data_IF_179110593214
#
_entry.id   IF_179110593214
#
_cell.length_a   1.000
_cell.length_b   1.000
_cell.length_c   1.000
_cell.angle_alpha   90.00
_cell.angle_beta   90.00
_cell.angle_gamma   90.00
#
_symmetry.space_group_name_H-M   'P 1'
#
loop_
_entity.id
_entity.type
_entity.pdbx_description
1 polymer ?
#
# COMPACT_ATOMS: atom_id res chain seq x y z
N UNK A 1 28.37 -32.94 -6.38
CA UNK A 1 29.43 -32.01 -6.70
C UNK A 1 30.24 -31.02 -5.96
N UNK A 2 30.51 -31.16 -4.54
CA UNK A 2 31.25 -30.29 -3.58
C UNK A 2 31.49 -28.59 -4.42
N UNK A 3 30.92 -27.55 -4.07
CA UNK A 3 31.36 -26.01 -4.21
C UNK A 3 32.58 -26.06 -3.20
N UNK A 4 33.53 -26.36 -3.34
CA UNK A 4 34.71 -25.97 -3.12
C UNK A 4 34.81 -23.66 -2.89
N UNK A 5 34.52 -23.09 -2.38
CA UNK A 5 34.10 -22.18 -2.35
C UNK A 5 34.98 -20.94 -1.53
N UNK A 6 36.29 -21.09 -1.55
CA UNK A 6 37.40 -19.99 -1.05
C UNK A 6 37.56 -19.10 -2.12
N UNK A 7 36.56 -17.89 -1.98
CA UNK A 7 36.84 -16.58 -2.76
C UNK A 7 38.30 -16.52 -3.23
N UNK A 8 38.66 -16.74 -4.35
CA UNK A 8 40.30 -16.00 -5.00
C UNK A 8 40.23 -14.73 -4.36
N UNK A 9 41.68 -13.93 -4.01
CA UNK A 9 41.99 -12.62 -4.12
C UNK A 9 41.70 -12.04 -5.06
N UNK A 10 40.73 -11.28 -5.95
CA UNK A 10 40.47 -10.65 -6.90
C UNK A 10 39.59 -11.15 -7.56
N UNK A 11 38.38 -11.83 -6.98
CA UNK A 11 36.96 -12.10 -7.39
C UNK A 11 36.01 -10.64 -6.30
N UNK A 12 35.18 -10.24 -7.84
CA UNK A 12 34.23 -9.65 -7.22
C UNK A 12 33.29 -10.45 -6.46
N UNK A 13 32.77 -9.44 -5.24
CA UNK A 13 31.47 -9.79 -4.94
C UNK A 13 30.75 -10.04 -5.25
N UNK A 14 29.98 -10.94 -4.76
CA UNK A 14 28.52 -11.00 -5.22
C UNK A 14 27.37 -11.15 -4.49
N UNK A 15 26.19 -10.17 -5.12
CA UNK A 15 25.35 -10.18 -4.20
C UNK A 15 23.99 -10.54 -4.83
N UNK A 16 22.73 -11.04 -4.25
CA UNK A 16 22.01 -12.01 -4.96
C UNK A 16 20.79 -10.94 -4.01
N UNK A 17 19.99 -10.94 -4.97
CA UNK A 17 18.56 -9.93 -4.41
C UNK A 17 17.74 -10.75 -4.89
N UNK A 18 16.84 -11.13 -3.81
CA UNK A 18 15.39 -11.67 -4.40
C UNK A 18 14.20 -11.26 -4.49
N UNK A 19 13.17 -10.61 -5.49
CA UNK A 19 12.39 -10.35 -5.56
C UNK A 19 12.92 -9.02 -6.61
N UNK A 20 12.51 -8.64 -8.11
CA UNK A 20 12.75 -7.33 -8.72
C UNK A 20 11.07 -6.67 -8.82
N UNK A 21 10.36 -6.08 -7.46
CA UNK A 21 9.87 -5.60 -6.60
C UNK A 21 10.46 -3.96 -6.77
N UNK A 22 9.74 -3.27 -6.30
CA UNK A 22 9.88 -1.47 -5.79
C UNK A 22 11.28 -1.72 -5.02
N UNK A 23 11.33 -2.62 -4.33
CA UNK A 23 12.54 -2.36 -2.99
C UNK A 23 13.97 -3.49 -3.52
N UNK A 24 13.28 -4.52 -4.54
CA UNK A 24 14.39 -5.07 -4.64
C UNK A 24 15.12 -4.16 -5.99
N UNK A 25 14.30 -3.60 -7.01
CA UNK A 25 15.43 -3.25 -7.91
C UNK A 25 15.95 -1.78 -7.46
N UNK A 26 15.42 -1.06 -6.23
CA UNK A 26 16.11 -0.01 -5.78
C UNK A 26 17.36 -0.58 -5.14
N UNK A 27 17.59 -1.63 -4.23
CA UNK A 27 18.57 -2.29 -3.47
C UNK A 27 19.50 -2.74 -4.80
N UNK A 28 19.45 -3.20 -6.03
CA UNK A 28 20.24 -3.77 -7.14
C UNK A 28 20.85 -2.46 -7.68
N UNK A 29 19.93 -0.90 -7.90
CA UNK A 29 21.12 0.04 -8.37
C UNK A 29 21.54 0.48 -7.28
N UNK A 30 21.21 0.72 -6.29
CA UNK A 30 22.28 1.15 -5.02
C UNK A 30 23.45 0.09 -4.95
N UNK A 31 23.37 -1.42 -5.10
CA UNK A 31 24.63 -2.12 -4.78
C UNK A 31 25.74 -2.00 -5.80
N UNK A 32 24.99 -2.04 -7.44
CA UNK A 32 25.76 -1.71 -8.59
C UNK A 32 26.74 -0.37 -8.44
N UNK A 33 26.32 0.78 -7.90
CA UNK A 33 27.33 1.55 -8.01
C UNK A 33 28.50 1.61 -7.37
N UNK A 34 29.11 0.31 -6.38
CA UNK A 34 30.32 -0.06 -6.61
C UNK A 34 30.70 -1.19 -7.53
N UNK A 35 31.92 -0.74 -8.43
CA UNK A 35 31.60 -1.49 -9.75
C UNK A 35 32.43 -3.08 -9.42
N UNK A 36 33.10 -3.05 -8.38
CA UNK A 36 33.48 -3.94 -7.33
C UNK A 36 32.69 -5.49 -7.12
N UNK A 37 31.44 -5.10 -6.89
CA UNK A 37 30.38 -6.16 -6.82
C UNK A 37 29.46 -6.32 -8.09
N UNK A 38 29.11 -7.26 -8.27
CA UNK A 38 27.91 -8.11 -8.90
C UNK A 38 27.00 -8.73 -8.54
N UNK A 39 26.21 -7.89 -9.58
CA UNK A 39 24.46 -8.15 -8.77
C UNK A 39 24.03 -9.35 -9.33
N UNK A 40 23.16 -10.43 -8.75
CA UNK A 40 22.21 -10.72 -9.23
C UNK A 40 20.83 -10.46 -8.73
N UNK A 41 20.16 -10.35 -9.52
CA UNK A 41 18.53 -9.75 -9.18
C UNK A 41 17.66 -10.71 -9.69
N UNK A 42 17.05 -11.83 -8.70
CA UNK A 42 16.51 -12.63 -9.17
C UNK A 42 14.79 -12.31 -9.01
N UNK A 43 14.29 -12.69 -10.19
CA UNK A 43 12.50 -12.78 -9.84
C UNK A 43 11.99 -14.03 -10.81
N UNK A 44 11.22 -14.29 -9.45
CA UNK A 44 10.15 -15.57 -10.47
C UNK A 44 9.30 -15.35 -11.25
N UNK A 45 8.77 -13.85 -11.48
CA UNK A 45 7.77 -13.68 -13.05
C UNK A 45 8.40 -13.79 -14.18
N UNK A 46 7.58 -13.58 -14.98
CA UNK A 46 8.79 -13.45 -16.79
C UNK A 46 9.01 -11.78 -16.46
N UNK A 47 8.66 -11.23 -15.67
CA UNK A 47 8.68 -9.76 -15.66
C UNK A 47 8.94 -8.87 -14.77
N UNK A 48 9.67 -8.18 -14.62
CA UNK A 48 10.00 -7.42 -12.95
C UNK A 48 8.45 -5.87 -13.39
N UNK A 49 8.61 -5.56 -11.59
CA UNK A 49 7.81 -4.62 -11.45
C UNK A 49 6.14 -5.28 -11.37
N UNK A 50 5.58 -6.16 -11.39
CA UNK A 50 4.66 -6.39 -11.57
C UNK A 50 3.18 -5.67 -10.81
N UNK A 51 3.64 -5.92 -10.01
CA UNK A 51 2.77 -5.07 -8.88
C UNK A 51 3.04 -3.54 -8.37
N UNK A 52 4.38 -3.16 -8.82
CA UNK A 52 4.40 -1.82 -8.87
C UNK A 52 3.74 -1.10 -10.17
N UNK A 53 3.45 -1.89 -11.33
CA UNK A 53 2.25 -1.61 -12.37
C UNK A 53 0.61 -1.22 -12.49
N UNK A 54 0.81 -1.85 -10.97
CA UNK A 54 -1.14 -1.71 -10.42
C UNK A 54 -0.95 -0.47 -9.58
N UNK A 55 0.02 -0.10 -8.69
CA UNK A 55 -0.15 0.79 -7.81
C UNK A 55 -0.93 2.61 -8.47
N UNK A 56 -1.44 2.79 -7.36
CA UNK A 56 -1.82 4.36 -7.37
C UNK A 56 -3.04 4.19 -8.76
N UNK A 57 -3.95 2.88 -9.13
CA UNK A 57 -4.56 2.56 -10.08
C UNK A 57 -3.98 2.67 -11.83
N UNK A 58 -2.38 2.35 -11.52
CA UNK A 58 -1.70 2.13 -12.87
C UNK A 58 -1.26 3.72 -13.15
N UNK A 59 -1.18 4.47 -12.25
CA UNK A 59 -0.65 5.95 -11.94
C UNK A 59 0.89 6.17 -12.04
N UNK A 60 0.76 4.91 -10.30
CA UNK A 60 2.40 4.85 -9.38
C UNK A 60 1.95 5.76 -8.92
N UNK A 61 1.69 6.27 -7.50
CA UNK A 61 2.05 6.99 -6.28
C UNK A 61 3.25 6.88 -5.94
N UNK A 62 3.89 7.25 -6.39
CA UNK A 62 5.78 7.10 -6.36
C UNK A 62 5.90 7.50 -4.73
N UNK A 63 5.93 8.53 -4.61
CA UNK A 63 6.47 8.96 -3.02
C UNK A 63 4.91 9.53 -2.71
N UNK A 64 4.90 10.71 -0.84
CA UNK A 64 4.55 11.46 -0.29
C UNK A 64 5.08 12.41 -0.09
N UNK A 65 5.55 13.89 -0.28
CA UNK A 65 6.53 14.65 0.27
C UNK A 65 6.28 14.70 1.91
N UNK A 66 5.31 14.17 2.44
CA UNK A 66 5.05 13.98 4.16
C UNK A 66 5.18 12.90 4.51
N UNK A 67 6.16 11.77 3.56
CA UNK A 67 6.31 10.41 4.16
C UNK A 67 7.11 10.64 5.66
N UNK A 68 8.10 11.59 5.35
CA UNK A 68 9.22 11.66 6.84
C UNK A 68 8.18 11.88 8.28
N UNK A 69 6.78 12.62 7.90
CA UNK A 69 5.85 12.76 9.39
C UNK A 69 5.81 12.30 9.78
N UNK A 70 5.52 11.07 9.56
CA UNK A 70 4.54 9.45 10.07
C UNK A 70 3.93 8.89 9.07
N UNK A 71 3.01 8.58 9.12
CA UNK A 71 2.23 7.60 8.67
C UNK A 71 2.55 5.89 8.01
N UNK A 72 3.42 5.42 9.18
CA UNK A 72 4.32 4.24 8.98
C UNK A 72 3.43 3.13 10.37
N UNK A 73 3.41 1.53 10.20
CA UNK A 73 2.81 1.49 10.86
C UNK A 73 3.85 0.00 10.93
N UNK A 74 3.55 -0.90 12.51
CA UNK A 74 4.33 -2.03 12.33
C UNK A 74 4.14 -2.40 14.17
N UNK A 75 4.91 -3.19 14.15
CA UNK A 75 5.15 -3.40 16.15
C UNK A 75 6.26 -2.17 16.68
N UNK A 76 7.29 -1.99 15.31
CA UNK A 76 8.05 -1.01 15.72
C UNK A 76 8.26 0.11 14.40
N UNK A 77 7.57 1.22 14.11
CA UNK A 77 7.00 1.96 13.23
C UNK A 77 8.33 2.73 12.73
N UNK A 78 9.25 3.08 14.32
CA UNK A 78 10.45 4.01 14.35
C UNK A 78 11.29 3.27 13.26
N UNK A 79 11.38 2.04 13.69
CA UNK A 79 12.47 1.42 12.22
C UNK A 79 13.05 2.08 10.89
N UNK A 80 11.73 2.41 10.58
CA UNK A 80 11.94 2.81 9.40
C UNK A 80 12.49 4.18 9.15
N UNK A 81 12.47 5.16 10.35
CA UNK A 81 13.12 6.32 10.07
C UNK A 81 14.17 6.82 9.61
N UNK A 82 15.57 5.60 9.98
CA UNK A 82 17.28 5.71 9.57
C UNK A 82 17.29 5.59 7.91
N UNK A 83 16.37 4.31 7.52
CA UNK A 83 16.19 4.63 5.89
C UNK A 83 15.27 5.40 5.17
N UNK A 84 14.61 5.99 5.86
CA UNK A 84 13.58 7.23 5.41
C UNK A 84 14.24 8.56 5.23
N UNK A 85 15.10 8.67 6.51
CA UNK A 85 16.44 9.75 6.46
C UNK A 85 17.37 9.93 5.33
N UNK A 86 17.60 8.22 5.28
CA UNK A 86 18.72 7.76 4.03
C UNK A 86 18.12 8.38 2.93
N UNK A 87 17.44 8.31 2.45
CA UNK A 87 16.18 8.12 0.82
C UNK A 87 15.40 8.88 1.24
N UNK A 88 15.10 10.43 1.65
CA UNK A 88 13.89 10.90 1.85
C UNK A 88 13.54 11.42 0.53
N UNK A 89 11.71 11.56 0.14
CA UNK A 89 10.97 11.82 -0.81
C UNK A 89 11.83 12.95 -1.49
N UNK A 90 12.45 13.85 -1.37
CA UNK A 90 12.89 14.91 -2.09
C UNK A 90 14.17 13.94 -2.70
N UNK A 91 14.68 13.36 -2.29
CA UNK A 91 16.24 12.81 -2.68
C UNK A 91 15.55 11.62 -3.94
N UNK A 92 14.54 10.87 -3.02
CA UNK A 92 14.08 10.15 -4.06
C UNK A 92 13.51 10.20 -5.64
N UNK A 93 12.81 11.77 -5.37
CA UNK A 93 12.66 12.07 -7.08
C UNK A 93 13.70 12.74 -7.63
N UNK A 94 14.89 13.31 -7.08
CA UNK A 94 16.29 13.70 -7.56
C UNK A 94 16.83 12.57 -8.36
N UNK A 95 16.59 11.34 -7.30
CA UNK A 95 17.44 9.76 -7.74
C UNK A 95 16.26 9.32 -9.17
N UNK A 96 14.70 9.47 -9.06
CA UNK A 96 14.02 9.16 -10.61
C UNK A 96 14.58 10.16 -11.67
N UNK A 97 14.70 11.76 -11.46
CA UNK A 97 15.22 12.73 -12.56
C UNK A 97 16.21 12.28 -12.89
N UNK A 98 17.06 11.99 -12.16
CA UNK A 98 18.65 11.42 -12.80
C UNK A 98 19.10 9.92 -13.26
N UNK A 99 17.32 8.98 -13.71
CA UNK A 99 17.21 8.27 -14.32
C UNK A 99 16.28 8.48 -15.62
N UNK A 100 15.77 9.77 -15.66
CA UNK A 100 15.11 10.40 -16.65
C UNK A 100 13.55 10.40 -16.26
N UNK A 101 13.29 10.40 -15.01
CA UNK A 101 11.79 10.14 -14.71
C UNK A 101 11.35 11.31 -13.97
N UNK A 102 10.31 12.02 -15.03
CA UNK A 102 10.19 13.42 -14.92
C UNK A 102 8.73 13.18 -13.42
N UNK A 103 7.95 13.99 -12.49
CA UNK A 103 7.44 13.98 -11.76
C UNK A 103 5.98 14.86 -11.18
N UNK A 104 5.49 14.88 -10.74
CA UNK A 104 4.32 15.88 -10.69
C UNK A 104 3.55 15.99 -9.01
N UNK A 105 4.10 16.83 -8.65
CA UNK A 105 3.05 17.05 -6.66
C UNK A 105 1.63 17.27 -7.34
N UNK A 106 0.98 16.77 -6.00
CA UNK A 106 -0.69 17.15 -6.16
C UNK A 106 -0.50 17.76 -4.67
N UNK A 107 -1.59 18.66 -4.26
CA UNK A 107 -1.50 19.10 -3.46
C UNK A 107 -1.42 18.78 -2.11
N UNK A 108 -2.12 17.25 -1.99
CA UNK A 108 -1.91 16.79 -1.14
C UNK A 108 -0.36 16.04 -0.72
N UNK A 109 0.53 16.28 -1.58
CA UNK A 109 1.42 15.67 -1.32
C UNK A 109 1.69 14.32 -1.59
N UNK A 110 0.65 14.10 -2.83
CA UNK A 110 1.39 12.93 -3.37
C UNK A 110 1.50 12.98 -5.02
N UNK A 111 2.74 12.07 -5.04
CA UNK A 111 3.59 12.09 -6.16
C UNK A 111 3.54 11.53 -7.46
N UNK A 112 3.37 11.35 -8.57
CA UNK A 112 3.06 10.64 -9.60
C UNK A 112 3.95 10.71 -10.66
N UNK A 113 4.22 9.99 -12.02
CA UNK A 113 5.66 10.10 -13.04
C UNK A 113 4.72 11.28 -13.62
N UNK A 114 5.15 12.39 -14.47
CA UNK A 114 4.68 13.24 -15.50
C UNK A 114 3.72 12.81 -16.49
N UNK A 115 4.02 11.41 -16.78
CA UNK A 115 3.45 10.68 -17.88
C UNK A 115 2.21 10.20 -17.31
N UNK A 116 1.75 9.97 -16.28
CA UNK A 116 0.83 9.38 -15.30
C UNK A 116 0.20 7.64 -15.45
N UNK A 117 1.19 7.56 -15.84
CA UNK A 117 1.41 5.76 -16.15
C UNK A 117 2.41 5.20 -15.39
N UNK A 118 2.36 4.37 -14.56
CA UNK A 118 2.95 3.29 -13.98
C UNK A 118 4.03 2.57 -14.56
N UNK A 119 3.79 2.07 -15.53
CA UNK A 119 4.94 1.26 -16.86
C UNK A 119 6.23 2.30 -17.16
N UNK A 120 5.81 3.83 -16.81
CA UNK A 120 7.10 4.69 -16.88
C UNK A 120 7.89 4.27 -15.82
N UNK A 121 7.51 4.10 -14.80
CA UNK A 121 8.20 4.14 -13.25
C UNK A 121 9.06 2.72 -13.45
N UNK A 122 8.68 1.90 -13.96
CA UNK A 122 8.73 0.66 -14.03
C UNK A 122 10.22 0.10 -15.63
N UNK A 123 9.60 0.48 -16.60
CA UNK A 123 10.86 1.34 -17.93
C UNK A 123 12.03 1.49 -17.19
N UNK A 124 11.76 3.20 -16.48
CA UNK A 124 13.12 3.57 -16.41
C UNK A 124 13.80 2.60 -15.06
N UNK A 125 13.43 2.16 -14.21
CA UNK A 125 14.54 1.26 -13.07
C UNK A 125 14.62 0.27 -14.21
N UNK A 126 14.30 -0.44 -14.88
CA UNK A 126 14.42 -1.43 -16.09
C UNK A 126 16.08 -1.18 -16.92
N UNK A 127 15.48 -0.52 -17.72
CA UNK A 127 16.74 0.84 -18.29
C UNK A 127 17.76 0.90 -17.41
N UNK A 128 17.21 1.24 -16.65
CA UNK A 128 18.77 1.84 -15.53
C UNK A 128 19.54 0.60 -14.60
N UNK A 129 18.92 -0.28 -14.97
CA UNK A 129 19.38 -2.14 -14.55
C UNK A 129 20.01 -2.67 -15.49
N UNK A 130 20.24 -1.69 -16.65
CA UNK A 130 21.02 -2.34 -17.73
C UNK A 130 22.23 -2.41 -17.61
N UNK A 131 23.36 -2.44 -16.82
CA UNK A 131 24.91 -2.41 -16.54
C UNK A 131 25.26 -3.69 -16.58
N UNK A 132 26.90 -3.55 -16.93
CA UNK A 132 27.43 -4.55 -16.87
C UNK A 132 27.86 -5.54 -15.49
N UNK A 133 27.57 -5.26 -14.39
CA UNK A 133 27.83 -5.60 -13.16
C UNK A 133 26.32 -5.87 -12.46
N UNK A 134 25.14 -5.56 -13.04
CA UNK A 134 24.11 -6.88 -12.81
C UNK A 134 23.50 -7.65 -13.49
N UNK A 135 23.20 -8.36 -13.64
CA UNK A 135 22.90 -9.73 -13.85
C UNK A 135 21.06 -10.03 -13.77
N UNK A 136 20.12 -9.30 -14.25
CA UNK A 136 18.55 -9.62 -14.37
C UNK A 136 17.96 -11.22 -14.35
N UNK A 137 17.58 -11.89 -13.56
CA UNK A 137 17.21 -13.39 -13.55
C UNK A 137 15.84 -13.33 -13.28
N UNK A 138 14.91 -13.35 -14.71
CA UNK A 138 13.49 -13.23 -14.92
C UNK A 138 13.08 -14.68 -14.15
N UNK A 139 12.09 -15.36 -13.95
CA UNK A 139 11.43 -17.06 -13.99
C UNK A 139 12.57 -17.54 -12.87
N UNK A 140 13.26 -17.40 -12.06
CA UNK A 140 13.65 -17.92 -11.28
C UNK A 140 12.87 -17.63 -9.84
N UNK A 141 12.45 -18.50 -9.70
CA UNK A 141 12.05 -18.84 -8.61
C UNK A 141 13.04 -19.30 -7.16
N UNK A 142 13.33 -18.10 -5.92
CA UNK A 142 14.32 -18.98 -5.07
C UNK A 142 13.49 -19.97 -4.06
N UNK A 143 13.76 -21.15 -4.35
CA UNK A 143 12.83 -21.80 -3.44
C UNK A 143 13.64 -22.17 -1.47
N UNK A 144 14.77 -22.07 -1.99
CA UNK A 144 16.07 -22.21 -0.50
C UNK A 144 16.85 -21.32 -0.28
N UNK A 145 17.10 -20.58 0.66
CA UNK A 145 18.09 -20.53 0.81
C UNK A 145 19.21 -20.91 2.07
N UNK A 146 20.46 -22.04 1.59
CA UNK A 146 21.40 -22.02 2.70
C UNK A 146 22.37 -21.15 3.23
N UNK A 147 22.01 -20.52 4.17
CA UNK A 147 23.75 -20.29 5.14
C UNK A 147 25.40 -21.47 4.62
N UNK A 148 26.44 -20.42 4.37
CA UNK A 148 27.62 -21.41 4.15
C UNK A 148 28.55 -20.38 4.87
N UNK A 149 29.63 -20.78 4.89
CA UNK A 149 31.17 -19.93 5.33
C UNK A 149 31.14 -18.31 5.20
N UNK A 150 31.03 -18.51 4.04
CA UNK A 150 31.39 -17.79 3.17
C UNK A 150 30.15 -16.89 2.54
N UNK A 151 29.20 -16.89 2.51
CA UNK A 151 27.89 -16.80 1.81
C UNK A 151 26.70 -17.41 2.02
N UNK A 152 25.83 -17.70 0.48
CA UNK A 152 24.37 -18.63 1.13
C UNK A 152 25.01 -19.05 -0.80
N UNK A 153 23.81 -20.25 -0.76
CA UNK A 153 23.31 -20.40 -1.38
C UNK A 153 21.86 -20.98 -1.50
N UNK A 154 21.72 -19.89 -3.46
CA UNK A 154 20.23 -19.32 -3.58
C UNK A 154 20.11 -20.63 -4.43
N UNK A 155 19.11 -21.48 -4.09
CA UNK A 155 18.35 -23.08 -4.45
C UNK A 155 17.44 -22.59 -5.67
N UNK A 156 17.19 -22.60 -7.06
CA UNK A 156 16.24 -22.27 -7.73
C UNK A 156 15.20 -24.15 -7.91
N UNK A 157 14.57 -23.79 -8.96
CA UNK A 157 14.59 -25.27 -9.38
C UNK A 157 15.12 -26.40 -9.92
N UNK A 158 16.25 -25.70 -10.72
CA UNK A 158 17.44 -26.44 -11.57
C UNK A 158 18.48 -26.24 -11.25
N UNK A 159 18.81 -24.83 -10.99
CA UNK A 159 20.11 -24.71 -10.39
C UNK A 159 20.39 -23.73 -9.14
N UNK A 160 21.78 -23.69 -8.56
CA UNK A 160 22.08 -23.24 -7.62
C UNK A 160 22.82 -22.48 -7.58
N UNK A 161 23.03 -21.37 -7.39
CA UNK A 161 24.13 -20.25 -7.33
C UNK A 161 24.71 -19.32 -6.04
N UNK A 162 25.64 -19.52 -5.77
CA UNK A 162 26.51 -18.69 -4.56
C UNK A 162 26.62 -16.91 -4.68
N UNK A 163 26.18 -16.78 -3.74
CA UNK A 163 26.17 -15.55 -3.13
C UNK A 163 27.21 -14.63 -2.24
N UNK A 164 27.57 -13.88 -1.93
CA UNK A 164 28.36 -13.65 -0.86
C UNK A 164 27.24 -12.83 0.13
N UNK A 165 26.93 -12.04 -0.34
CA UNK A 165 25.21 -11.59 0.88
C UNK A 165 24.39 -11.80 -0.53
N UNK A 166 22.93 -11.18 0.20
CA UNK A 166 21.64 -11.99 0.15
C UNK A 166 21.06 -10.55 0.77
N UNK A 167 19.86 -10.27 -0.30
CA UNK A 167 19.33 -9.34 0.00
C UNK A 167 17.60 -9.70 -0.40
N UNK A 168 16.80 -9.83 0.69
CA UNK A 168 15.44 -10.42 0.71
C UNK A 168 14.81 -9.20 0.41
N UNK A 169 13.86 -8.85 -1.01
CA UNK A 169 12.93 -8.02 -1.52
C UNK A 169 11.95 -8.79 -1.86
N UNK A 170 11.28 -9.71 -1.51
CA UNK A 170 10.21 -10.43 -2.00
C UNK A 170 8.85 -10.04 -1.66
N UNK A 171 8.67 -8.67 -1.50
CA UNK A 171 7.43 -7.87 -1.08
C UNK A 171 6.65 -8.61 0.15
N UNK A 172 5.05 -8.35 0.28
CA UNK A 172 4.60 -8.70 1.34
C UNK A 172 3.45 -10.02 0.52
N UNK A 173 2.64 -10.13 1.30
CA UNK A 173 1.57 -11.35 0.39
C UNK A 173 0.29 -10.46 -0.44
N UNK A 174 -0.02 -9.41 0.13
CA UNK A 174 -1.20 -8.69 -0.51
C UNK A 174 -0.52 -8.59 -1.81
N UNK A 175 -2.33 -8.46 -2.60
CA UNK A 175 -1.96 -8.25 -4.11
C UNK A 175 -1.62 -9.84 -5.16
N UNK A 176 -1.89 -11.30 -4.42
CA UNK A 176 -1.58 -12.21 -4.97
C UNK A 176 -1.55 -12.48 -6.34
N UNK A 177 -2.60 -12.21 -7.10
CA UNK A 177 -3.14 -12.18 -8.66
C UNK A 177 -1.10 -11.08 -9.34
N UNK A 178 -1.05 -9.96 -8.41
CA UNK A 178 0.15 -9.54 -9.27
C UNK A 178 1.41 -10.11 -8.37
N UNK A 179 1.85 -10.64 -7.88
CA UNK A 179 2.86 -11.59 -7.58
C UNK A 179 3.34 -11.56 -5.75
N UNK A 180 1.96 -11.29 -5.16
CA UNK A 180 2.12 -11.22 -3.50
C UNK A 180 2.02 -12.74 -3.02
N UNK A 181 3.23 -13.06 -2.34
CA UNK A 181 3.25 -14.47 -1.76
C UNK A 181 4.24 -14.39 -0.28
N UNK A 182 4.07 -16.04 0.11
CA UNK A 182 4.69 -16.27 1.39
C UNK A 182 6.23 -16.73 1.33
N UNK A 183 6.49 -16.53 -0.13
CA UNK A 183 8.11 -16.95 -0.18
C UNK A 183 9.31 -16.18 0.48
N UNK A 184 9.17 -14.82 0.32
CA UNK A 184 10.13 -14.28 1.90
C UNK A 184 10.34 -14.23 3.21
N UNK A 185 8.71 -14.49 3.81
CA UNK A 185 8.32 -14.82 4.70
C UNK A 185 9.05 -16.47 4.95
N UNK A 186 8.64 -17.49 3.98
CA UNK A 186 9.74 -19.11 4.23
C UNK A 186 10.63 -18.85 4.32
N UNK A 187 11.34 -17.90 3.45
CA UNK A 187 13.00 -17.98 3.70
C UNK A 187 13.69 -17.64 4.64
N UNK A 188 13.08 -16.35 5.08
CA UNK A 188 13.63 -15.65 7.03
C UNK A 188 13.35 -16.61 7.34
N UNK A 189 11.97 -17.08 7.43
CA UNK A 189 11.66 -17.81 8.34
C UNK A 189 12.71 -19.36 8.61
N UNK A 190 12.77 -19.58 7.48
CA UNK A 190 14.04 -20.76 7.93
C UNK A 190 15.63 -20.37 7.98
N UNK A 191 15.43 -19.16 8.15
CA UNK A 191 16.79 -18.36 8.63
C UNK A 191 16.69 -18.33 10.09
N UNK A 192 15.58 -18.43 10.95
CA UNK A 192 15.27 -18.32 12.05
C UNK A 192 14.69 -16.49 12.76
N UNK A 193 14.39 -15.96 11.48
CA UNK A 193 13.28 -15.00 11.86
C UNK A 193 12.29 -15.09 11.94
N UNK A 194 11.17 -14.28 12.83
CA UNK A 194 10.26 -14.50 13.34
C UNK A 194 9.02 -13.55 12.52
N UNK A 195 7.78 -13.80 12.17
CA UNK A 195 6.80 -12.80 11.59
C UNK A 195 5.39 -12.87 12.21
N UNK A 196 4.95 -11.08 12.26
CA UNK A 196 3.87 -10.78 13.25
C UNK A 196 2.98 -11.33 12.28
N UNK A 197 1.74 -11.38 12.63
CA UNK A 197 0.43 -12.02 11.64
C UNK A 197 -0.07 -11.17 10.71
N UNK A 198 0.07 -11.72 9.13
CA UNK A 198 -0.44 -10.85 8.57
C UNK A 198 -1.68 -10.42 8.33
N UNK A 199 -2.10 -9.54 8.09
CA UNK A 199 -3.42 -9.08 7.77
C UNK A 199 -3.66 -8.05 6.02
N UNK A 200 -4.34 -8.16 5.95
CA UNK A 200 -4.98 -7.57 4.45
C UNK A 200 -5.02 -5.56 4.60
N UNK A 201 -4.34 -4.65 4.48
CA UNK A 201 -4.56 -3.52 4.65
C UNK A 201 -4.85 -2.68 3.05
N UNK A 202 -4.97 -1.59 3.69
CA UNK A 202 -5.62 -0.60 2.24
C UNK A 202 -6.37 -1.41 1.15
N UNK A 203 -7.63 -1.60 1.87
CA UNK A 203 -8.44 -2.75 1.62
C UNK A 203 -10.23 -2.52 1.61
N UNK A 204 -10.60 -3.33 -0.05
CA UNK A 204 -12.55 -2.62 0.08
C UNK A 204 -12.95 -3.52 1.74
N UNK A 205 -13.90 -2.78 2.54
CA UNK A 205 -15.22 -3.43 3.37
C UNK A 205 -16.15 -3.85 2.94
N UNK A 206 -16.50 -5.19 3.35
CA UNK A 206 -17.83 -5.50 3.17
C UNK A 206 -18.86 -4.63 4.23
N UNK A 207 -19.86 -4.72 4.14
CA UNK A 207 -20.80 -4.17 5.22
C UNK A 207 -22.40 -4.61 5.29
N UNK A 208 -23.17 -4.51 5.95
CA UNK A 208 -24.17 -5.44 6.57
C UNK A 208 -25.37 -4.73 5.76
N UNK A 209 -25.08 -3.14 5.49
CA UNK A 209 -26.23 -2.15 5.05
C UNK A 209 -26.78 -2.63 3.65
N UNK A 210 -28.52 -2.56 3.81
CA UNK A 210 -28.89 -3.14 2.42
C UNK A 210 -29.15 -1.68 1.44
N UNK A 211 -28.58 -0.70 1.72
CA UNK A 211 -29.16 0.65 0.32
C UNK A 211 -27.68 0.00 -0.36
N UNK A 212 -26.84 -0.68 -0.12
CA UNK A 212 -25.26 -1.00 -0.45
C UNK A 212 -25.44 -1.00 -2.19
N UNK A 213 -25.78 -1.85 -2.04
CA UNK A 213 -25.98 -2.81 -3.82
C UNK A 213 -26.48 -1.84 -4.72
N UNK A 214 -27.58 -1.40 -4.33
CA UNK A 214 -28.04 -0.39 -5.20
C UNK A 214 -27.45 1.05 -5.30
N UNK A 215 -26.34 0.96 -5.01
CA UNK A 215 -25.35 2.36 -4.85
C UNK A 215 -23.82 1.70 -5.50
N UNK A 216 -23.41 0.97 -6.48
CA UNK A 216 -22.44 0.07 -7.12
C UNK A 216 -22.08 1.44 -8.01
N UNK A 217 -20.62 1.37 -7.67
CA UNK A 217 -20.12 2.36 -8.50
C UNK A 217 -20.00 3.79 -8.46
N UNK A 218 -21.59 4.08 -7.44
CA UNK A 218 -21.34 5.46 -6.82
C UNK A 218 -20.05 6.17 -5.68
N UNK A 219 -19.46 7.34 -6.45
CA UNK A 219 -18.87 7.74 -5.09
C UNK A 219 -19.39 9.03 -5.21
N UNK A 220 -18.85 9.75 -3.33
CA UNK A 220 -19.30 10.55 -2.93
C UNK A 220 -17.91 10.78 -1.69
N UNK A 221 -18.05 12.30 -1.40
CA UNK A 221 -16.60 12.96 -0.72
C UNK A 221 -17.72 12.67 0.82
N UNK A 222 -17.11 12.01 1.95
CA UNK A 222 -17.26 11.77 3.17
C UNK A 222 -16.52 12.36 3.81
N UNK A 223 -16.87 12.39 5.51
CA UNK A 223 -15.96 11.99 6.65
C UNK A 223 -16.17 10.98 6.51
N UNK A 224 -15.64 9.71 7.24
CA UNK A 224 -15.61 8.50 8.01
C UNK A 224 -15.09 8.69 9.49
N UNK A 225 -15.96 8.42 9.63
CA UNK A 225 -15.65 7.62 11.28
C UNK A 225 -15.40 6.27 11.65
N UNK A 226 -14.81 5.33 12.05
CA UNK A 226 -15.16 4.11 12.06
C UNK A 226 -15.03 3.93 13.95
N UNK A 227 -16.76 3.63 14.25
CA UNK A 227 -16.66 3.61 15.94
C UNK A 227 -16.89 1.63 16.26
N UNK A 228 -16.17 1.42 17.41
CA UNK A 228 -16.05 0.23 18.07
C UNK A 228 -16.73 0.88 19.77
N UNK A 229 -18.29 0.07 19.99
CA UNK A 229 -18.29 -0.02 21.06
C UNK A 229 -18.74 1.45 21.43
N UNK A 230 -18.97 2.38 20.66
CA UNK A 230 -19.53 3.43 20.88
C UNK A 230 -18.64 4.42 20.79
N UNK A 231 -16.86 3.87 20.79
CA UNK A 231 -15.92 4.94 20.64
C UNK A 231 -15.61 5.37 19.22
N UNK A 232 -14.94 6.55 18.71
CA UNK A 232 -14.69 6.48 17.84
C UNK A 232 -12.95 6.18 17.67
N UNK A 233 -12.50 5.16 17.28
CA UNK A 233 -11.32 4.76 16.84
C UNK A 233 -10.53 5.11 15.84
N UNK A 234 -10.84 5.61 14.35
CA UNK A 234 -10.73 6.18 13.17
C UNK A 234 -11.05 6.89 12.73
N UNK A 235 -10.76 8.19 12.29
CA UNK A 235 -11.12 9.27 11.14
C UNK A 235 -10.63 10.03 10.15
N UNK A 236 -11.48 9.73 8.92
CA UNK A 236 -10.56 10.27 7.70
C UNK A 236 -11.81 10.84 7.02
N UNK A 237 -11.33 11.67 6.13
CA UNK A 237 -11.99 12.67 4.91
C UNK A 237 -11.51 12.59 3.69
N UNK A 238 -12.20 11.80 2.46
CA UNK A 238 -12.25 11.72 1.34
C UNK A 238 -13.20 11.03 0.40
N UNK A 239 -12.70 10.95 -0.54
CA UNK A 239 -13.42 10.09 -1.28
C UNK A 239 -14.35 8.97 -0.72
N UNK A 240 -15.19 7.99 -0.88
CA UNK A 240 -16.30 7.07 -0.48
C UNK A 240 -16.59 6.20 -2.10
N UNK A 241 -16.44 5.40 -1.90
CA UNK A 241 -17.05 4.58 -3.66
C UNK A 241 -17.90 3.31 -3.31
N UNK A 242 -18.73 3.57 -3.30
CA UNK A 242 -19.81 2.18 -2.73
C UNK A 242 -19.68 1.06 -4.20
N UNK A 243 -19.54 -0.48 -3.28
CA UNK A 243 -19.65 -1.40 -4.59
C UNK A 243 -20.92 -2.23 -4.11
N UNK A 244 -20.89 -3.36 -4.48
CA UNK A 244 -22.26 -4.19 -4.79
C UNK A 244 -22.19 -4.94 -3.26
N UNK A 245 -20.85 -4.85 -2.51
CA UNK A 245 -20.93 -5.60 -1.17
C UNK A 245 -20.27 -4.52 -0.25
N UNK A 246 -19.95 -3.86 -0.33
CA UNK A 246 -19.47 -2.94 0.88
C UNK A 246 -19.01 -1.41 0.53
N UNK A 247 -17.48 -0.64 0.94
CA UNK A 247 -17.11 0.35 0.51
C UNK A 247 -15.83 0.19 0.39
N UNK A 248 -15.82 1.04 -0.68
CA UNK A 248 -13.94 1.10 -1.05
C UNK A 248 -13.84 2.65 -1.37
N UNK A 249 -12.60 3.15 -1.74
CA UNK A 249 -12.19 4.54 -2.33
C UNK A 249 -10.79 4.65 -1.12
N UNK A 250 -10.35 5.99 -1.59
CA UNK A 250 -8.95 6.17 -0.40
C UNK A 250 -9.65 6.72 1.05
N UNK A 251 -10.84 6.95 1.65
CA UNK A 251 -10.56 7.08 2.82
C UNK A 251 -11.04 5.61 3.33
N UNK A 252 -11.81 5.10 3.05
CA UNK A 252 -11.93 3.24 3.16
C UNK A 252 -10.79 2.66 3.07
N UNK A 253 -9.70 2.53 2.15
CA UNK A 253 -8.16 2.08 2.40
C UNK A 253 -7.64 2.91 3.99
N UNK A 254 -7.14 4.36 4.41
CA UNK A 254 -7.16 4.31 5.16
C UNK A 254 -7.58 3.75 6.89
N UNK A 255 -8.71 3.67 6.86
CA UNK A 255 -9.53 3.15 7.97
C UNK A 255 -9.50 1.62 8.23
N UNK A 256 -9.26 1.00 6.81
CA UNK A 256 -9.55 -0.44 6.78
C UNK A 256 -8.32 -1.07 7.73
N UNK A 257 -7.31 -0.54 8.14
CA UNK A 257 -6.03 -1.27 8.76
C UNK A 257 -6.09 -1.81 10.38
N UNK A 258 -7.40 -0.90 10.67
CA UNK A 258 -8.01 -0.83 12.19
C UNK A 258 -8.82 -1.41 12.23
N UNK A 259 -9.50 -1.77 11.59
CA UNK A 259 -11.03 -1.91 11.19
C UNK A 259 -11.39 -3.40 11.65
N UNK A 260 -12.17 -4.04 12.78
CA UNK A 260 -12.55 -5.29 13.19
C UNK A 260 -14.10 -5.67 12.67
N UNK A 261 -14.06 -6.77 12.59
CA UNK A 261 -15.91 -6.84 12.63
C UNK A 261 -17.02 -6.78 13.21
N UNK A 262 -17.86 -6.01 13.14
CA UNK A 262 -19.10 -5.57 14.08
C UNK A 262 -18.69 -3.64 14.00
N UNK A 263 -17.68 -3.55 13.91
CA UNK A 263 -17.17 -1.89 13.56
C UNK A 263 -18.40 -1.27 12.95
N UNK A 264 -19.15 0.16 13.15
CA UNK A 264 -19.66 0.72 12.71
C UNK A 264 -18.70 2.04 12.02
N UNK A 265 -19.25 2.26 10.61
CA UNK A 265 -18.92 3.14 9.93
C UNK A 265 -20.23 4.21 9.83
N UNK A 266 -19.59 5.70 10.19
CA UNK A 266 -20.66 6.65 10.20
C UNK A 266 -19.91 7.52 9.31
N UNK A 267 -20.71 7.74 8.06
CA UNK A 267 -20.79 8.74 7.09
C UNK A 267 -21.04 9.89 7.13
N UNK A 268 -20.78 10.76 7.66
CA UNK A 268 -21.39 12.55 7.13
C UNK A 268 -20.66 12.99 5.32
N UNK A 269 -21.77 12.54 4.98
CA UNK A 269 -22.33 12.77 3.35
C UNK A 269 -21.74 14.61 2.94
N UNK A 270 -22.03 15.14 3.66
CA UNK A 270 -21.96 16.56 3.89
C UNK A 270 -21.30 17.78 4.73
N UNK A 271 -20.04 16.72 5.21
CA UNK A 271 -19.04 17.22 6.57
C UNK A 271 -18.68 18.88 6.06
N UNK A 272 -18.91 19.44 4.92
CA UNK A 272 -18.97 21.22 4.76
C UNK A 272 -19.91 22.28 5.63
N UNK A 273 -20.86 21.35 5.40
CA UNK A 273 -22.32 21.89 5.82
C UNK A 273 -22.50 21.54 7.17
N UNK A 274 -23.17 22.46 8.10
CA UNK A 274 -23.56 22.39 9.29
C UNK A 274 -24.88 21.75 9.12
N UNK A 275 -25.48 20.86 10.11
CA UNK A 275 -27.22 20.36 9.83
C UNK A 275 -28.00 20.97 9.74
N UNK A 276 -28.21 21.95 10.78
CA UNK A 276 -28.50 23.13 10.42
C UNK A 276 -29.34 23.87 9.04
N UNK A 277 -27.96 24.23 8.27
CA UNK A 277 -27.88 24.90 6.86
C UNK A 277 -28.73 23.56 5.79
N UNK A 278 -28.58 22.44 5.95
CA UNK A 278 -29.14 21.35 5.22
C UNK A 278 -30.62 21.13 5.19
N UNK A 279 -31.02 21.43 6.90
CA UNK A 279 -32.23 21.19 7.43
C UNK A 279 -33.20 22.59 6.67
N UNK A 280 -32.45 23.88 6.60
CA UNK A 280 -33.15 25.11 6.04
C UNK A 280 -33.08 24.58 4.24
N UNK A 281 -32.39 24.03 4.18
CA UNK A 281 -32.62 24.12 2.39
C UNK A 281 -33.46 22.79 2.09
N UNK A 282 -33.51 21.57 3.21
CA UNK A 282 -35.03 21.17 2.58
C UNK A 282 -36.19 21.53 2.94
N UNK A 283 -36.14 22.52 4.02
CA UNK A 283 -37.77 23.17 4.56
C UNK A 283 -37.94 24.18 3.22
N UNK A 284 -37.04 25.06 2.77
CA UNK A 284 -36.59 25.55 1.21
C UNK A 284 -37.85 24.96 0.61
N UNK A 285 -37.26 23.56 0.01
CA UNK A 285 -38.13 22.89 -0.86
C UNK A 285 -39.49 22.18 -0.86
N UNK A 286 -39.32 22.14 0.69
CA UNK A 286 -40.61 21.55 1.40
C UNK A 286 -41.60 22.44 0.66
N UNK A 287 -41.54 23.94 0.57
CA UNK A 287 -42.67 24.69 -0.30
C UNK A 287 -42.41 24.54 -1.96
N UNK A 288 -41.75 23.54 -2.92
CA UNK A 288 -42.00 23.27 -3.93
C UNK A 288 -43.23 22.22 -4.63
N UNK A 289 -43.59 22.15 -5.50
CA UNK A 289 -43.74 20.79 -6.02
C UNK A 289 -42.75 19.65 -6.47
N UNK A 290 -41.56 19.70 -5.74
CA UNK A 290 -40.84 18.89 -5.98
C UNK A 290 -40.85 17.69 -5.81
N UNK A 291 -40.83 16.23 -6.32
CA UNK A 291 -41.46 14.50 -5.92
C UNK A 291 -40.03 14.56 -4.86
N UNK A 292 -40.62 13.79 -3.98
CA UNK A 292 -39.49 13.06 -2.94
C UNK A 292 -38.08 12.39 -3.43
N UNK A 293 -38.59 11.86 -4.41
CA UNK A 293 -37.44 10.98 -4.74
C UNK A 293 -36.19 12.67 -5.43
N UNK A 294 -36.70 13.12 -5.64
CA UNK A 294 -35.63 13.95 -6.04
C UNK A 294 -34.98 15.19 -5.32
N UNK A 295 -35.58 15.17 -3.73
CA UNK A 295 -35.73 15.51 -2.34
C UNK A 295 -33.59 16.46 -2.48
N UNK A 296 -32.83 15.45 -2.36
CA UNK A 296 -31.56 15.65 -2.21
C UNK A 296 -30.86 15.78 -3.72
N UNK A 297 -31.74 15.67 -4.98
CA UNK A 297 -31.24 16.26 -6.48
C UNK A 297 -30.40 17.74 -5.93
N UNK A 298 -28.96 17.68 -6.97
CA UNK A 298 -28.31 18.57 -7.06
C UNK A 298 -27.52 19.39 -5.19
N UNK A 299 -27.71 18.42 -4.20
CA UNK A 299 -27.13 18.10 -3.15
C UNK A 299 -26.10 17.22 -3.55
N UNK A 300 -26.79 16.30 -3.73
CA UNK A 300 -26.07 14.41 -3.39
C UNK A 300 -26.31 14.09 -5.04
N UNK A 301 -25.13 12.77 -5.19
CA UNK A 301 -25.37 12.38 -6.52
C UNK A 301 -26.98 11.76 -6.47
N UNK A 302 -27.65 11.48 -7.63
CA UNK A 302 -29.22 11.46 -7.28
C UNK A 302 -29.56 9.95 -6.88
N UNK A 303 -28.76 8.93 -7.38
CA UNK A 303 -28.95 7.51 -6.70
C UNK A 303 -28.87 7.66 -5.08
N UNK A 304 -28.02 7.97 -4.51
CA UNK A 304 -27.09 7.87 -3.33
C UNK A 304 -28.44 8.90 -2.30
N UNK A 305 -28.85 9.95 -2.93
CA UNK A 305 -29.93 10.72 -2.71
C UNK A 305 -31.70 10.18 -2.30
N UNK A 306 -31.76 9.23 -3.66
CA UNK A 306 -32.86 8.22 -3.13
C UNK A 306 -32.92 7.63 -2.17
N UNK A 307 -31.30 6.75 -2.12
CA UNK A 307 -31.32 5.66 -1.07
C UNK A 307 -31.26 6.16 0.61
N UNK A 308 -30.78 7.45 0.36
CA UNK A 308 -30.63 8.36 2.02
C UNK A 308 -31.90 8.39 2.41
N UNK A 309 -32.69 8.72 1.37
CA UNK A 309 -34.24 9.11 1.78
C UNK A 309 -34.94 8.13 2.35
N UNK A 310 -34.82 7.17 1.35
CA UNK A 310 -35.44 5.98 1.68
C UNK A 310 -34.68 5.16 3.32
N UNK A 311 -33.15 5.19 3.24
CA UNK A 311 -32.94 4.66 4.69
C UNK A 311 -33.55 5.17 5.71
N UNK A 312 -33.79 6.79 5.46
CA UNK A 312 -34.46 7.43 6.63
C UNK A 312 -35.91 7.61 7.04
N UNK A 313 -36.17 6.14 5.98
CA UNK A 313 -37.75 6.20 6.60
C UNK A 313 -38.82 6.71 5.76
N UNK A 314 -38.28 7.42 5.01
CA UNK A 314 -39.40 8.73 4.29
C UNK A 314 -39.66 8.11 2.53
N UNK A 315 -40.96 7.82 2.75
CA UNK A 315 -42.02 7.25 1.24
C UNK A 315 -41.22 8.11 0.53
N UNK A 316 -40.41 7.03 -0.53
CA UNK A 316 -40.01 7.90 -1.84
C UNK A 316 -41.36 8.80 -2.90
N UNK A 317 -42.39 8.17 -2.62
CA UNK A 317 -43.58 8.27 -2.94
C UNK A 317 -44.07 9.62 -2.85
N UNK A 318 -45.06 10.71 -4.11
CA UNK A 318 -45.22 12.11 -3.23
C UNK A 318 -44.51 13.14 -3.56
N UNK A 319 -45.16 14.54 -2.68
CA UNK A 319 -44.25 15.90 -3.23
C UNK A 319 -43.46 15.85 -1.69
N UNK A 320 -42.59 16.42 -2.22
CA UNK A 320 -41.78 17.29 -0.86
C UNK A 320 -42.44 17.96 0.22
N UNK A 321 -43.43 19.04 -0.27
CA UNK A 321 -44.43 19.57 0.28
C UNK A 321 -45.51 18.73 1.31
N UNK A 322 -45.25 17.51 1.32
CA UNK A 322 -46.13 16.36 2.06
C UNK A 322 -45.64 15.77 3.44
N UNK A 323 -44.32 16.01 3.10
CA UNK A 323 -43.11 15.62 4.08
C UNK A 323 -43.50 16.52 5.40
N UNK A 324 -43.41 15.79 6.70
CA UNK A 324 -43.62 16.52 8.16
C UNK A 324 -42.26 17.08 8.50
N UNK A 325 -41.68 17.88 9.53
CA UNK A 325 -40.62 18.45 9.51
C UNK A 325 -39.51 17.07 10.56
N UNK A 326 -40.72 16.65 10.97
CA UNK A 326 -39.64 14.87 11.26
C UNK A 326 -39.14 13.89 10.51
N UNK A 327 -39.52 13.69 9.13
CA UNK A 327 -39.02 13.68 7.89
C UNK A 327 -38.05 14.39 7.68
N UNK A 328 -37.96 15.32 7.31
CA UNK A 328 -37.05 16.42 6.86
C UNK A 328 -35.51 15.94 8.04
N UNK A 329 -35.46 16.29 9.32
CA UNK A 329 -35.22 16.09 10.65
C UNK A 329 -34.43 14.42 10.43
N UNK A 330 -34.87 13.60 10.19
CA UNK A 330 -34.44 12.44 9.67
C UNK A 330 -33.73 11.89 8.51
N UNK A 331 -34.14 12.72 7.03
CA UNK A 331 -33.50 12.68 6.23
C UNK A 331 -31.96 13.45 6.70
N UNK A 332 -31.88 14.72 7.18
CA UNK A 332 -30.40 15.30 7.55
C UNK A 332 -29.58 14.38 8.26
N UNK A 333 -30.17 13.98 9.45
CA UNK A 333 -29.51 12.54 10.34
C UNK A 333 -28.94 11.80 9.64
N UNK A 334 -29.74 11.39 8.58
CA UNK A 334 -29.34 10.15 7.60
C UNK A 334 -28.13 10.30 6.77
N UNK A 335 -28.14 12.13 6.44
CA UNK A 335 -27.23 12.54 5.39
C UNK A 335 -25.37 12.90 6.48
N UNK A 336 -25.84 13.11 7.55
CA UNK A 336 -24.91 13.78 8.04
C UNK A 336 -24.19 12.94 9.11
N UNK A 337 -25.40 11.07 9.68
CA UNK A 337 -24.41 10.44 10.39
C UNK A 337 -25.05 9.05 9.73
N UNK A 338 -24.49 8.66 8.63
CA UNK A 338 -25.32 7.48 7.73
C UNK A 338 -24.34 6.21 8.68
N UNK A 339 -25.34 5.29 9.42
CA UNK A 339 -24.24 4.02 10.17
C UNK A 339 -23.79 3.05 9.35
N UNK A 340 -22.79 2.35 9.00
CA UNK A 340 -22.81 1.32 8.11
C UNK A 340 -21.81 0.04 9.54
N UNK A 341 -22.72 -0.86 9.44
CA UNK A 341 -22.26 -1.92 10.19
C UNK A 341 -21.12 -2.80 9.00
N UNK A 342 -19.69 -2.71 9.27
CA UNK A 342 -18.75 -3.08 8.72
C UNK A 342 -19.14 -4.83 9.39
N UNK A 343 -18.56 -6.05 8.32
CA UNK A 343 -18.23 -7.50 8.42
C UNK A 343 -16.86 -7.81 8.09
N UNK A 344 -16.31 -7.51 7.18
CA UNK A 344 -14.90 -8.51 7.20
C UNK A 344 -14.38 -7.29 5.78
N UNK A 345 -12.91 -7.13 5.95
CA UNK A 345 -12.15 -6.33 5.29
C UNK A 345 -12.09 -7.82 3.74
N UNK A 346 -11.79 -7.05 2.69
CA UNK A 346 -11.40 -8.37 1.58
C UNK A 346 -10.22 -9.09 1.78
N UNK A 347 -10.11 -9.90 1.48
CA UNK A 347 -8.74 -10.79 1.23
C UNK A 347 -7.49 -10.36 1.03
N UNK A 348 -6.55 -10.87 1.13
CA UNK A 348 -5.00 -10.61 0.52
C UNK A 348 -5.07 -10.48 -1.16
N UNK A 349 -5.84 -10.64 -1.78
CA UNK A 349 -5.94 -10.97 -3.63
C UNK A 349 -6.86 -9.44 -3.80
N UNK A 350 -7.36 -8.63 -2.79
CA UNK A 350 -7.87 -7.17 -3.10
C UNK A 350 -6.98 -6.00 -2.46
N UNK A 351 -6.13 -6.93 -1.10
CA UNK A 351 -5.37 -5.66 -0.69
C UNK A 351 -4.18 -5.28 -1.28
N UNK A 352 -4.55 -3.98 -0.68
CA UNK A 352 -3.09 -3.34 -1.68
C UNK A 352 -1.55 -3.32 -0.86
N UNK A 353 -1.77 -3.71 0.38
CA UNK A 353 -0.03 -4.22 1.46
C UNK A 353 -1.28 -4.97 2.52
N UNK A 354 0.05 -5.49 2.35
CA UNK A 354 -0.03 -6.45 3.94
C UNK A 354 0.60 -5.59 4.99
N UNK A 355 -0.28 -5.60 6.15
CA UNK A 355 -0.39 -4.80 7.53
C UNK A 355 0.59 -6.57 8.35
N UNK A 356 1.60 -6.61 9.09
CA UNK A 356 2.48 -7.14 9.68
C UNK A 356 3.28 -7.31 8.58
N UNK A 357 4.49 -8.40 8.95
CA UNK A 357 5.60 -8.77 8.32
C UNK A 357 6.95 -9.63 9.42
N UNK A 358 7.95 -9.65 8.61
CA UNK A 358 8.99 -10.12 9.61
C UNK A 358 9.48 -9.10 10.42
N UNK A 359 9.84 -9.16 11.87
CA UNK A 359 9.66 -8.42 13.05
C UNK A 359 11.23 -7.40 12.69
N UNK A 360 11.17 -6.61 12.68
CA UNK A 360 12.22 -5.39 12.37
C UNK A 360 13.32 -5.18 13.62
N UNK A 361 12.85 -5.72 14.84
CA UNK A 361 13.94 -5.97 15.51
C UNK A 361 15.00 -7.02 15.73
N UNK A 362 14.97 -7.83 13.95
CA UNK A 362 15.78 -9.05 14.00
C UNK A 362 16.94 -8.31 13.19
N UNK A 363 16.26 -7.39 12.55
CA UNK A 363 17.64 -5.80 11.82
C UNK A 363 17.81 -4.91 12.38
N UNK A 364 18.78 -4.24 11.41
CA UNK A 364 19.49 -3.08 11.90
C UNK A 364 18.71 -1.97 10.84
N UNK A 365 17.93 -1.35 11.64
CA UNK A 365 17.82 0.11 11.09
C UNK A 365 18.44 1.11 10.15
N UNK A 366 19.81 0.80 10.30
CA UNK A 366 20.94 2.11 9.82
C UNK A 366 20.90 1.69 8.38
N UNK A 367 20.96 -0.25 8.49
CA UNK A 367 21.55 -1.03 7.16
C UNK A 367 20.85 -2.02 6.44
N UNK A 368 19.51 -2.00 7.34
CA UNK A 368 18.74 -3.33 6.96
C UNK A 368 19.32 -4.89 7.26
N UNK A 369 20.49 -5.25 7.66
CA UNK A 369 21.23 -6.18 7.88
C UNK A 369 20.68 -7.26 9.22
N UNK A 370 20.56 -8.02 8.93
CA UNK A 370 20.22 -9.17 9.53
C UNK A 370 20.81 -9.09 10.99
N UNK A 371 20.34 -9.30 12.66
CA UNK A 371 21.12 -9.50 13.72
C UNK A 371 21.25 -10.58 13.89
N UNK A 372 20.83 -11.87 13.34
CA UNK A 372 20.92 -13.09 13.23
C UNK A 372 21.60 -13.90 12.57
N UNK A 373 21.55 -13.25 11.17
CA UNK A 373 22.69 -14.27 10.14
C UNK A 373 23.46 -13.05 9.74
N UNK A 374 24.74 -13.09 9.69
CA UNK A 374 25.83 -11.66 8.75
C UNK A 374 25.67 -12.14 7.45
N UNK A 375 25.76 -11.01 6.87
CA UNK A 375 25.32 -11.00 5.31
C UNK A 375 24.02 -11.21 4.47
N UNK A 376 22.69 -11.35 5.13
CA UNK A 376 21.41 -11.66 5.52
C UNK A 376 21.08 -9.66 5.38
N UNK A 377 20.28 -9.24 4.53
CA UNK A 377 19.14 -7.80 4.49
C UNK A 377 18.11 -8.35 4.01
N UNK A 378 16.95 -7.86 4.76
CA UNK A 378 16.24 -7.52 4.25
C UNK A 378 15.79 -6.29 3.62
N UNK A 379 14.40 -5.64 2.77
CA UNK A 379 13.93 -4.60 2.69
C UNK A 379 12.51 -4.81 1.77
N UNK A 380 11.64 -3.75 2.04
CA UNK A 380 10.19 -3.54 1.49
C UNK A 380 9.29 -3.82 2.65
N UNK A 381 7.94 -4.21 2.01
CA UNK A 381 7.03 -4.94 2.48
C UNK A 381 7.30 -6.20 3.20
N UNK A 382 8.22 -6.89 2.97
CA UNK A 382 8.83 -8.45 3.41
C UNK A 382 8.62 -7.90 4.97
N UNK A 383 9.12 -6.97 5.47
CA UNK A 383 9.47 -6.27 6.93
C UNK A 383 8.04 -6.39 7.43
N UNK A 384 8.11 -6.14 8.82
CA UNK A 384 7.07 -5.30 9.19
C UNK A 384 6.63 -4.01 9.57
N UNK A 385 6.66 -3.10 8.52
CA UNK A 385 6.40 -1.93 7.97
C UNK A 385 5.34 -1.69 7.32
N UNK A 386 4.08 -1.00 7.11
CA UNK A 386 3.45 -0.78 6.27
C UNK A 386 3.10 0.65 6.18
N UNK A 387 2.67 1.37 5.34
CA UNK A 387 2.24 2.67 5.44
C UNK A 387 0.64 2.98 5.35
N UNK A 388 0.16 4.50 5.39
CA UNK A 388 -0.94 4.90 4.75
C UNK A 388 -1.02 4.46 3.14
N UNK A 389 -1.86 5.43 3.19
CA UNK A 389 -2.25 5.67 1.08
C UNK A 389 -2.06 6.37 1.00
N UNK A 390 -1.17 6.67 -0.09
CA UNK A 390 -0.93 7.58 -0.61
C UNK A 390 0.46 8.08 -1.11
N UNK A 391 1.50 6.82 -1.33
CA UNK A 391 2.76 7.14 -1.84
C UNK A 391 3.72 6.62 -0.79
N UNK A 392 3.02 6.35 0.65
CA UNK A 392 3.93 5.78 1.66
C UNK A 392 4.69 4.29 1.82
N UNK A 393 4.48 3.28 1.13
CA UNK A 393 4.43 2.27 1.22
C UNK A 393 5.68 1.75 -0.04
N UNK A 394 5.51 3.18 -1.26
CA UNK A 394 6.38 2.72 -2.32
C UNK A 394 7.78 3.60 -1.87
N UNK A 395 7.54 5.01 -0.76
CA UNK A 395 8.73 5.19 -0.01
C UNK A 395 9.39 4.62 0.47
N UNK A 396 8.99 3.91 1.42
CA UNK A 396 9.24 2.58 2.02
C UNK A 396 10.13 1.34 1.63
N UNK A 397 9.84 0.97 0.26
CA UNK A 397 10.17 0.32 -0.63
C UNK A 397 11.75 0.57 -0.95
N UNK A 398 11.31 2.10 -1.83
CA UNK A 398 12.54 3.08 -1.94
C UNK A 398 13.84 2.72 -0.97
N UNK A 399 13.53 3.18 0.01
CA UNK A 399 14.20 3.69 1.01
C UNK A 399 15.16 2.63 2.08
N UNK A 400 13.70 2.06 2.10
CA UNK A 400 14.87 0.70 2.81
C UNK A 400 15.47 -0.06 1.67
N UNK A 401 15.03 -0.05 0.12
CA UNK A 401 15.89 -0.88 -0.68
C UNK A 401 16.96 -0.15 -0.91
N UNK A 402 17.10 0.99 -1.43
CA UNK A 402 18.32 1.72 -1.24
C UNK A 402 19.32 1.32 0.25
N UNK A 403 18.76 1.30 0.92
CA UNK A 403 19.35 1.48 2.20
C UNK A 403 20.29 0.27 2.06
N UNK A 404 19.32 -0.85 2.08
CA UNK A 404 20.42 -2.33 2.28
C UNK A 404 20.89 -2.39 1.28
N UNK A 405 20.81 -2.17 -0.20
CA UNK A 405 21.68 -1.97 -1.21
C UNK A 405 23.03 -1.60 -1.27
N UNK A 406 22.91 -0.44 -0.42
CA UNK A 406 24.07 0.62 -0.03
C UNK A 406 25.22 0.23 0.80
N UNK A 407 24.49 -0.73 1.53
CA UNK A 407 25.14 -1.33 3.03
C UNK A 407 25.42 -2.78 2.11
N UNK A 408 24.91 -3.36 1.82
CA UNK A 408 25.25 -4.81 1.29
C UNK A 408 26.15 -4.51 -0.51
N UNK A 409 26.47 -3.73 -0.60
CA UNK A 409 27.49 -3.39 -1.44
C UNK A 409 28.87 -2.82 -1.12
N UNK A 410 28.70 -2.55 0.11
CA UNK A 410 30.07 -2.46 0.86
C UNK A 410 31.34 -3.36 1.22
N UNK A 411 32.10 -3.52 1.23
CA UNK A 411 33.12 -4.95 1.51
C UNK A 411 33.08 -4.53 3.06
N UNK A 412 33.08 -6.26 3.86
CA UNK A 412 33.09 -6.45 4.98
C UNK A 412 34.83 -5.64 5.27
N UNK A 413 34.83 -5.02 6.26
CA UNK A 413 36.02 -4.58 6.75
C UNK A 413 37.07 -5.29 7.65
#
# INVERSE_FOLDING_TARGET
MGYNGVRKAGEAMVIGIIGAGASGMAAALAASQNPNVQVILFERQARVGRKLQATGNGRCNLTNLHALEGGYHGQDADFAQPALQALPPERTLDWFRSMGLFTVAEESGRVYPYSDQANSVVDVLRLALNKENVTLRTGFEVRRLRKECEGFLVEGSEETVFCNKIIVACGGLAGTKLGGSMSGYQLLGKLGHRSTRLRPALVQVKCAWPGVSALKGVRANARVQICRDGECIRESTGEVQFTEYGLSGPVIFEVSRDMCRGDVAVLDLLSQWEEEVLYGELKRRQKTALPVEELLTGILHNRLGRVLTKTAGVRCSGLVSELSDKDLTDVCRTVKALEITLTEPLGMDSAQVTAGGVLTGDFCPDTMESRLVPGLYACGEVLDIDGDCGGYNLQWAWSSGYCAGSHGGKETT
#
